data_IF_996875466692
#
_entry.id   IF_996875466692
#
_cell.length_a   1.000
_cell.length_b   1.000
_cell.length_c   1.000
_cell.angle_alpha   90.00
_cell.angle_beta   90.00
_cell.angle_gamma   90.00
#
_symmetry.space_group_name_H-M   'P 1'
#
loop_
_entity.id
_entity.type
_entity.pdbx_description
1 polymer ?
#
# COMPACT_ATOMS: atom_id res chain seq x y z
N UNK A 1 8.65 -2.93 27.04
CA UNK A 1 6.75 -3.14 27.87
C UNK A 1 6.25 -3.05 26.38
N UNK A 2 5.50 -3.88 25.87
CA UNK A 2 4.53 -3.50 24.90
C UNK A 2 3.25 -2.82 25.61
N UNK A 3 2.86 -2.10 25.09
CA UNK A 3 1.40 -1.36 25.96
C UNK A 3 0.44 -1.34 24.84
N UNK A 4 -0.49 -2.31 25.09
CA UNK A 4 -2.11 -2.62 24.57
C UNK A 4 -2.70 -1.34 24.68
N UNK A 5 -3.21 -0.51 23.29
CA UNK A 5 -3.89 0.93 23.27
C UNK A 5 -4.82 0.17 22.18
N UNK A 6 -6.10 1.78 22.28
CA UNK A 6 -7.21 0.99 21.63
C UNK A 6 -6.34 1.35 19.97
N UNK A 7 -7.09 0.93 18.96
CA UNK A 7 -7.54 1.02 17.35
C UNK A 7 -7.03 2.53 17.16
N UNK A 8 -8.03 3.09 17.85
CA UNK A 8 -8.07 4.49 17.38
C UNK A 8 -6.58 5.75 17.40
N UNK A 9 -5.80 4.77 18.51
CA UNK A 9 -4.39 5.57 18.48
C UNK A 9 -3.32 5.51 16.85
N UNK A 10 -4.23 5.03 16.26
CA UNK A 10 -3.98 4.62 14.17
C UNK A 10 -4.25 6.03 13.23
N UNK A 11 -5.41 6.48 14.36
CA UNK A 11 -5.56 7.91 13.37
C UNK A 11 -4.77 9.18 12.66
N UNK A 12 -3.84 9.32 13.87
CA UNK A 12 -2.56 9.97 13.59
C UNK A 12 -1.56 9.12 12.18
N UNK A 13 -1.32 8.22 12.97
CA UNK A 13 -0.59 7.43 11.94
C UNK A 13 -0.64 7.16 10.69
N UNK A 14 -2.13 6.29 10.35
CA UNK A 14 -2.51 6.39 9.24
C UNK A 14 -3.27 7.61 8.43
N UNK A 15 -3.50 9.09 9.15
CA UNK A 15 -3.57 10.27 8.38
C UNK A 15 -2.60 10.60 7.71
N UNK A 16 -1.29 10.40 8.04
CA UNK A 16 -0.33 10.12 7.12
C UNK A 16 0.29 9.74 6.33
N UNK A 17 -0.07 8.65 6.43
CA UNK A 17 -0.36 7.44 5.07
C UNK A 17 -0.82 7.67 3.97
N UNK A 18 -2.27 8.02 4.57
CA UNK A 18 -3.34 8.34 3.67
C UNK A 18 -3.25 9.58 2.42
N UNK A 19 -1.76 10.02 2.58
CA UNK A 19 -1.69 11.79 1.91
C UNK A 19 -1.15 11.77 1.01
N UNK A 20 -0.17 10.27 0.25
CA UNK A 20 0.48 10.44 -0.45
C UNK A 20 0.31 9.43 -1.73
N UNK A 21 0.52 9.83 -3.24
CA UNK A 21 0.23 9.43 -4.51
C UNK A 21 0.67 8.01 -4.73
N UNK A 22 -0.66 7.17 -4.28
CA UNK A 22 -0.52 5.74 -4.26
C UNK A 22 0.56 5.06 -5.61
N UNK A 23 0.81 5.95 -6.34
CA UNK A 23 1.16 5.45 -7.73
C UNK A 23 2.58 5.41 -7.85
N UNK A 24 2.95 6.66 -6.52
CA UNK A 24 4.35 6.32 -6.74
C UNK A 24 5.27 5.76 -5.92
N UNK A 25 4.15 5.00 -5.08
CA UNK A 25 4.38 4.13 -3.84
C UNK A 25 5.59 2.79 -3.97
N UNK A 26 6.76 3.01 -3.59
CA UNK A 26 7.88 1.96 -3.50
C UNK A 26 7.08 1.19 -2.62
N UNK A 27 7.01 -0.15 -3.18
CA UNK A 27 6.27 -1.78 -2.30
C UNK A 27 7.45 -2.86 -2.32
N UNK A 28 7.43 -3.54 -1.42
CA UNK A 28 7.99 -4.77 -1.26
C UNK A 28 7.19 -5.80 -1.80
N UNK A 29 7.62 -6.88 -2.57
CA UNK A 29 6.73 -7.88 -2.86
C UNK A 29 6.83 -9.07 -2.06
N UNK A 30 5.88 -9.42 -1.65
CA UNK A 30 5.71 -10.47 -0.97
C UNK A 30 6.29 -11.85 -1.00
N UNK A 31 6.17 -12.36 -2.75
CA UNK A 31 6.85 -13.23 -3.01
C UNK A 31 8.06 -13.26 -3.47
N UNK A 32 8.68 -12.75 -3.58
CA UNK A 32 10.12 -12.65 -4.25
C UNK A 32 11.27 -11.18 -3.38
N UNK A 33 10.20 -10.56 -2.66
CA UNK A 33 11.21 -9.55 -2.03
C UNK A 33 11.81 -8.46 -2.78
N UNK A 34 11.64 -8.11 -3.96
CA UNK A 34 11.76 -7.71 -5.15
C UNK A 34 10.86 -5.82 -4.28
N UNK A 35 11.70 -4.43 -4.44
CA UNK A 35 11.16 -3.30 -4.27
C UNK A 35 11.53 -2.48 -5.13
N UNK A 36 10.08 -1.65 -5.67
CA UNK A 36 9.92 -1.26 -6.58
C UNK A 36 8.66 0.26 -6.72
N UNK A 37 8.53 0.70 -7.61
CA UNK A 37 7.66 1.66 -7.39
C UNK A 37 5.89 1.00 -8.40
N UNK A 38 5.08 1.25 -7.36
CA UNK A 38 3.74 0.57 -7.84
C UNK A 38 3.72 1.03 -9.67
N UNK A 39 3.87 1.88 -9.83
CA UNK A 39 3.96 2.03 -11.21
C UNK A 39 4.46 1.44 -12.53
N UNK A 40 5.60 0.85 -11.71
CA UNK A 40 6.40 -0.22 -12.66
C UNK A 40 5.36 -1.80 -12.40
N UNK A 41 4.47 -2.06 -11.61
CA UNK A 41 3.87 -3.32 -11.81
C UNK A 41 3.13 -3.57 -12.77
N UNK A 42 2.53 -4.99 -13.05
CA UNK A 42 1.90 -4.87 -14.33
C UNK A 42 0.11 -4.72 -13.88
N UNK A 43 -0.77 -4.42 -14.25
CA UNK A 43 -2.02 -3.83 -14.34
C UNK A 43 -2.88 -4.66 -15.09
N UNK A 44 -3.66 -5.71 -14.91
CA UNK A 44 -4.86 -6.01 -14.94
C UNK A 44 -6.26 -5.71 -14.87
N UNK A 45 -6.70 -4.98 -16.13
CA UNK A 45 -8.62 -4.81 -15.53
C UNK A 45 -9.23 -5.33 -16.11
N UNK A 46 -10.85 -5.65 -15.48
CA UNK A 46 -11.63 -6.38 -16.00
C UNK A 46 -13.24 -5.82 -15.58
N UNK A 47 -14.49 -6.10 -15.69
CA UNK A 47 -15.12 -5.78 -15.38
C UNK A 47 -15.68 -6.65 -13.57
N UNK A 48 -15.15 -7.10 -13.01
CA UNK A 48 -14.62 -7.89 -11.59
C UNK A 48 -13.93 -6.76 -10.99
N UNK A 49 -13.14 -6.14 -11.50
CA UNK A 49 -11.71 -5.40 -10.59
C UNK A 49 -10.41 -5.07 -11.80
N UNK A 50 -9.61 -4.99 -10.15
CA UNK A 50 -8.15 -4.83 -10.83
C UNK A 50 -7.53 -5.85 -10.14
N UNK A 51 -6.22 -5.98 -11.00
CA UNK A 51 -5.00 -7.44 -10.51
C UNK A 51 -3.94 -6.20 -10.67
N UNK A 52 -3.09 -6.43 -9.88
CA UNK A 52 -1.44 -5.81 -9.60
C UNK A 52 -0.60 -6.47 -9.62
N UNK A 53 0.32 -7.02 -10.25
CA UNK A 53 1.01 -8.24 -10.52
C UNK A 53 2.80 -7.68 -9.83
N UNK A 54 3.50 -8.18 -9.52
CA UNK A 54 5.26 -7.86 -9.56
C UNK A 54 5.43 -7.96 -11.20
N UNK A 55 6.43 -7.20 -11.47
CA UNK A 55 6.72 -7.42 -12.90
C UNK A 55 8.32 -8.20 -12.59
N UNK A 56 8.76 -8.53 -11.49
CA UNK A 56 9.55 -9.88 -11.72
C UNK A 56 9.24 -10.72 -11.49
N UNK A 57 7.78 -11.69 -10.76
CA UNK A 57 7.55 -12.58 -10.16
C UNK A 57 6.33 -13.03 -10.60
N UNK A 58 5.45 -12.15 -11.32
CA UNK A 58 3.91 -12.56 -11.35
C UNK A 58 2.74 -12.19 -9.98
N UNK A 59 3.95 -12.26 -8.52
CA UNK A 59 2.86 -12.70 -7.62
C UNK A 59 1.77 -11.39 -7.72
N UNK A 60 0.91 -12.03 -7.09
CA UNK A 60 -0.28 -10.37 -7.05
C UNK A 60 -0.07 -9.65 -6.01
N UNK A 61 -0.01 -8.48 -6.15
CA UNK A 61 0.57 -7.40 -5.25
C UNK A 61 -0.76 -6.77 -4.72
N UNK A 62 -1.37 -6.68 -5.37
CA UNK A 62 -3.42 -5.71 -4.96
C UNK A 62 -3.86 -6.04 -6.06
N UNK A 63 -4.76 -6.06 -5.10
CA UNK A 63 -6.43 -6.21 -6.20
C UNK A 63 -6.99 -4.74 -5.76
N UNK A 64 -8.08 -4.35 -6.19
CA UNK A 64 -8.96 -3.19 -6.29
C UNK A 64 -10.39 -3.72 -7.11
N UNK A 65 -11.30 -3.79 -6.06
CA UNK A 65 -12.66 -3.93 -6.05
C UNK A 65 -13.58 -2.69 -6.45
N UNK A 66 -14.21 -2.27 -7.18
CA UNK A 66 -15.37 -0.77 -6.96
C UNK A 66 -16.82 -1.64 -7.41
N UNK A 67 -17.49 -1.15 -6.31
CA UNK A 67 -18.81 -0.71 -6.61
C UNK A 67 -19.52 0.32 -5.62
N UNK A 68 -20.81 0.36 -6.24
CA UNK A 68 -21.25 1.39 -6.27
C UNK A 68 -21.77 2.35 -4.82
N UNK A 69 -20.69 3.06 -4.68
CA UNK A 69 -20.28 3.67 -3.58
C UNK A 69 -19.48 2.99 -2.33
N UNK A 70 -18.50 1.97 -2.70
CA UNK A 70 -17.61 1.62 -2.20
C UNK A 70 -16.37 0.76 -2.59
N UNK A 71 -15.27 0.82 -2.09
CA UNK A 71 -14.03 0.38 -3.09
C UNK A 71 -13.61 -0.80 -1.96
N UNK A 72 -12.55 -1.99 -2.76
CA UNK A 72 -12.10 -2.71 -1.36
C UNK A 72 -10.72 -3.34 -1.97
N UNK A 73 -9.92 -2.61 -1.07
CA UNK A 73 -8.17 -2.71 -1.16
C UNK A 73 -7.83 -4.14 -0.65
N UNK A 74 -7.31 -5.29 -1.56
CA UNK A 74 -6.15 -5.83 -1.13
C UNK A 74 -4.96 -5.49 -1.12
N UNK A 75 -4.18 -5.74 -0.26
CA UNK A 75 -2.46 -5.81 -0.29
C UNK A 75 -1.92 -6.43 -0.02
N UNK A 76 -2.65 -7.81 0.30
CA UNK A 76 -1.68 -9.23 1.06
C UNK A 76 -0.55 -9.38 -0.02
N UNK A 77 -0.42 -8.98 -0.99
CA UNK A 77 0.89 -9.48 -1.73
C UNK A 77 2.37 -8.56 -1.75
N UNK A 78 1.92 -7.28 -0.65
CA UNK A 78 2.95 -6.19 -0.31
C UNK A 78 3.50 -6.56 1.53
N UNK A 79 4.36 -6.78 1.36
CA UNK A 79 5.02 -6.84 2.86
C UNK A 79 5.32 -5.40 3.61
N UNK A 80 5.64 -4.67 2.66
CA UNK A 80 5.98 -3.16 3.30
C UNK A 80 5.29 -2.17 2.31
N UNK A 81 5.60 -0.91 2.47
CA UNK A 81 5.24 0.24 1.65
C UNK A 81 6.09 1.25 2.23
N UNK A 82 6.78 1.57 1.57
CA UNK A 82 7.72 3.10 1.84
C UNK A 82 6.91 4.51 1.96
N UNK A 83 6.70 5.33 3.12
CA UNK A 83 6.22 6.00 3.21
C UNK A 83 7.31 7.30 3.46
N UNK A 84 7.02 8.17 2.15
CA UNK A 84 7.85 9.71 2.37
C UNK A 84 7.27 10.31 3.98
N UNK A 85 8.26 10.41 4.88
CA UNK A 85 8.42 11.24 5.90
C UNK A 85 8.75 12.68 5.69
N UNK A 86 7.84 13.86 5.74
CA UNK A 86 8.72 15.17 5.52
C UNK A 86 9.57 15.14 6.58
N UNK A 87 10.45 16.44 6.73
CA UNK A 87 11.18 16.50 7.22
C UNK A 87 10.83 16.60 8.64
N UNK A 88 11.69 15.66 9.32
CA UNK A 88 10.98 15.67 10.90
C UNK A 88 11.35 17.39 11.45
N UNK A 89 9.77 18.35 11.96
CA UNK A 89 9.63 19.28 12.51
C UNK A 89 10.22 19.03 14.20
N UNK A 90 11.56 19.01 14.71
CA UNK A 90 12.39 19.28 15.78
C UNK A 90 11.78 20.08 16.69
N UNK A 91 11.02 19.79 17.50
CA UNK A 91 9.83 20.39 18.12
C UNK A 91 11.52 20.63 19.61
N UNK A 92 11.82 22.00 19.53
CA UNK A 92 12.95 22.21 20.85
C UNK A 92 11.96 22.50 22.18
#
# INVERSE_FOLDING_TARGET
MMEHVDGNALAGPLAEFFSFDATTATARCNGCGAIGELARAMVYRSGAGTVVRCSSCDHVLATLVETAGRAWIGLSGISAIEVPRGPATSSG
#
